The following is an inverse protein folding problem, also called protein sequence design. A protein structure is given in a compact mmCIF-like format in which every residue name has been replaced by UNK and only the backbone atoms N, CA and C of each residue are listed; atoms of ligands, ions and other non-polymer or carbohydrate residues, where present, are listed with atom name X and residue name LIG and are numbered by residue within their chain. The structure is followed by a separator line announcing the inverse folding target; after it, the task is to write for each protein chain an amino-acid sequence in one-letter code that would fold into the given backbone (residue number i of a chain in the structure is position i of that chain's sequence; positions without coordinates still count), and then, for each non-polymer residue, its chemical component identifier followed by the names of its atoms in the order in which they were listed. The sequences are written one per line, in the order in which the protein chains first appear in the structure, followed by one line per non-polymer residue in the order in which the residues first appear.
data_IF_862966142264
#
_entry.id   IF_862966142264
#
_cell.length_a   1.000
_cell.length_b   1.000
_cell.length_c   1.000
_cell.angle_alpha   90.00
_cell.angle_beta   90.00
_cell.angle_gamma   90.00
#
_symmetry.space_group_name_H-M   'P 1'
#
loop_
_entity.id
_entity.type
_entity.pdbx_description
1 polymer ?
#
# COMPACT_ATOMS: atom_id res chain seq x y z
N UNK A 1 -19.39 -3.54 6.06
CA UNK A 1 -18.28 -2.85 6.40
C UNK A 1 -17.17 -2.62 6.02
N UNK A 2 -16.33 -1.08 5.39
CA UNK A 2 -15.40 -1.09 5.10
C UNK A 2 -14.20 -1.98 5.64
N UNK A 3 -13.81 -2.47 5.22
CA UNK A 3 -12.34 -3.20 5.69
C UNK A 3 -10.69 -2.09 5.74
N UNK A 4 -10.11 -2.02 7.10
CA UNK A 4 -9.45 -1.69 7.39
C UNK A 4 -8.04 -2.16 6.91
N UNK A 5 -7.84 -1.03 6.25
CA UNK A 5 -6.14 -1.37 5.78
C UNK A 5 -5.34 -0.64 6.60
N UNK A 6 -4.13 -1.02 7.06
CA UNK A 6 -2.79 -0.60 7.63
C UNK A 6 -1.53 -0.08 6.68
N UNK A 7 -1.62 0.89 5.86
CA UNK A 7 -0.42 1.70 5.25
C UNK A 7 0.56 2.39 5.64
N UNK A 8 2.22 1.79 5.25
CA UNK A 8 3.13 1.88 6.17
C UNK A 8 3.80 1.97 5.01
N UNK A 9 3.92 3.46 4.99
CA UNK A 9 5.02 4.57 3.83
C UNK A 9 5.65 5.44 4.34
N UNK A 10 6.87 5.99 4.36
CA UNK A 10 7.52 7.07 4.94
C UNK A 10 7.65 8.22 4.09
N UNK A 11 7.08 8.04 2.99
CA UNK A 11 7.46 9.28 1.97
C UNK A 11 5.87 9.75 1.84
N UNK A 12 5.57 10.99 2.60
CA UNK A 12 4.45 11.25 2.89
C UNK A 12 3.45 11.65 1.67
N UNK A 13 3.88 12.18 0.47
CA UNK A 13 3.53 12.15 -0.68
C UNK A 13 2.64 10.76 -1.32
N UNK A 14 3.66 9.91 -1.79
CA UNK A 14 3.34 8.52 -1.96
C UNK A 14 2.14 7.87 -1.16
N UNK A 15 2.28 8.09 0.47
CA UNK A 15 1.37 7.78 1.54
C UNK A 15 0.44 8.15 1.51
N UNK A 16 -0.20 9.88 0.76
CA UNK A 16 -1.10 10.18 0.84
C UNK A 16 -1.93 9.46 -0.84
N UNK A 17 -1.12 9.84 -1.33
CA UNK A 17 -1.49 9.16 -2.64
C UNK A 17 -2.28 7.49 -2.72
N UNK A 18 -1.03 7.13 -2.22
CA UNK A 18 -1.92 5.05 -2.03
C UNK A 18 -2.75 4.99 -1.22
N UNK A 19 -3.00 6.02 -0.32
CA UNK A 19 -4.21 5.76 0.57
C UNK A 19 -5.57 6.50 -0.10
N UNK A 20 -5.37 7.68 -0.85
CA UNK A 20 -6.26 8.27 -1.79
C UNK A 20 -6.96 7.10 -3.03
N UNK A 21 -6.22 6.52 -3.75
CA UNK A 21 -6.40 5.35 -4.61
C UNK A 21 -7.09 3.92 -3.77
N UNK A 22 -6.51 3.12 -2.49
CA UNK A 22 -7.24 2.48 -1.77
C UNK A 22 -8.60 3.26 -1.63
N UNK A 23 -9.19 3.89 -0.97
CA UNK A 23 -10.15 5.23 -0.56
C UNK A 23 -10.84 4.84 -1.53
N UNK A 24 -10.83 5.68 -2.96
CA UNK A 24 -11.51 5.51 -3.89
C UNK A 24 -12.01 4.77 -4.74
N UNK A 25 -10.84 3.92 -4.84
CA UNK A 25 -11.28 2.11 -5.81
C UNK A 25 -11.69 1.85 -5.38
N UNK A 26 -11.31 1.27 -3.99
CA UNK A 26 -11.93 0.04 -2.90
C UNK A 26 -12.70 0.26 -1.71
N UNK A 27 -13.09 1.81 -1.49
CA UNK A 27 -14.27 2.03 -0.33
C UNK A 27 -13.48 1.50 0.99
N UNK A 28 -12.04 1.55 1.15
CA UNK A 28 -11.14 1.18 1.93
C UNK A 28 -11.07 2.03 3.31
N UNK A 29 -11.25 1.26 4.22
CA UNK A 29 -11.03 2.38 5.79
C UNK A 29 -9.26 2.40 5.73
N UNK A 30 -8.90 3.47 5.22
CA UNK A 30 -7.04 3.55 5.31
C UNK A 30 -6.66 4.31 6.63
N UNK A 31 -5.58 3.39 7.19
CA UNK A 31 -5.07 4.16 8.42
C UNK A 31 -3.24 4.55 8.36
N UNK A 32 -2.82 5.59 7.41
CA UNK A 32 -1.84 5.65 7.23
C UNK A 32 -0.20 5.96 8.39
N UNK A 33 0.88 5.27 8.24
CA UNK A 33 1.47 5.27 9.34
C UNK A 33 3.24 5.99 8.44
N UNK A 34 3.88 7.00 8.97
CA UNK A 34 5.17 6.98 8.29
C UNK A 34 6.32 5.74 8.84
N UNK A 35 6.20 4.74 9.76
CA UNK A 35 7.10 4.15 10.07
C UNK A 35 6.61 2.68 10.65
N UNK A 36 7.07 1.50 11.44
CA UNK A 36 6.70 0.83 11.85
C UNK A 36 6.30 0.60 13.53
N UNK A 37 7.06 1.40 14.38
CA UNK A 37 6.81 1.68 15.48
C UNK A 37 5.07 2.03 15.75
N UNK A 38 4.91 3.28 14.96
CA UNK A 38 3.77 3.92 15.06
C UNK A 38 2.48 2.77 14.67
N UNK A 39 3.01 2.16 13.37
CA UNK A 39 2.21 1.01 13.30
C UNK A 39 1.60 -0.38 14.11
N UNK A 40 2.88 -1.22 14.88
CA UNK A 40 2.82 -2.12 16.14
C UNK A 40 2.11 -1.09 17.27
N UNK A 41 1.90 0.10 17.72
CA UNK A 41 1.36 0.46 18.80
C UNK A 41 -0.06 0.12 18.35
N UNK A 42 -0.60 0.55 17.22
CA UNK A 42 -1.77 0.56 16.34
C UNK A 42 -2.57 -0.76 16.61
N UNK A 43 -1.48 -2.14 16.13
CA UNK A 43 -2.31 -3.10 16.01
C UNK A 43 -2.43 -3.46 17.17
N UNK A 44 -2.07 -3.05 18.34
CA UNK A 44 -2.39 -3.29 19.76
C UNK A 44 -4.03 -2.92 20.16
N UNK A 45 -4.04 -1.68 19.45
CA UNK A 45 -5.35 -0.98 19.90
C UNK A 45 -6.72 -0.99 19.14
N UNK A 46 -6.29 -1.77 17.65
CA UNK A 46 -7.45 -1.84 16.76
C UNK A 46 -7.38 -2.85 15.77
N UNK A 47 -8.46 -3.58 15.20
CA UNK A 47 -8.11 -4.89 14.28
C UNK A 47 -7.82 -4.49 13.03
N UNK A 48 -6.86 -4.89 12.03
CA UNK A 48 -6.89 -4.53 10.73
C UNK A 48 -6.91 -5.76 9.75
N UNK A 49 -7.51 -5.52 8.32
CA UNK A 49 -7.97 -6.70 7.72
C UNK A 49 -6.71 -6.73 6.92
N UNK A 50 -6.04 -6.27 7.04
CA UNK A 50 -4.36 -5.94 5.47
C UNK A 50 -3.32 -5.20 6.27
N UNK A 51 -2.39 -5.25 6.09
CA UNK A 51 -1.38 -4.08 6.18
C UNK A 51 -0.79 -4.49 4.42
N UNK A 52 -0.85 -2.87 4.50
CA UNK A 52 0.57 -2.62 2.66
C UNK A 52 1.62 -2.09 3.35
N UNK A 53 2.58 -2.34 2.62
CA UNK A 53 3.96 -1.61 2.69
C UNK A 53 4.65 -2.07 1.69
N UNK A 54 6.30 -0.97 2.08
CA UNK A 54 7.31 -1.51 1.41
C UNK A 54 7.89 -3.14 1.92
N UNK A 55 8.57 -3.48 1.16
CA UNK A 55 8.62 -5.16 1.49
C UNK A 55 9.71 -5.30 2.56
N UNK A 56 10.68 -4.41 2.74
CA UNK A 56 11.79 -3.83 3.98
C UNK A 56 10.78 -3.52 5.36
N UNK A 57 9.92 -3.10 5.33
CA UNK A 57 8.98 -2.99 6.20
C UNK A 57 8.08 -4.29 7.10
N UNK A 58 7.53 -4.97 5.17
CA UNK A 58 6.75 -6.10 5.88
C UNK A 58 7.57 -7.05 6.76
N UNK A 59 8.89 -7.25 6.61
CA UNK A 59 9.49 -8.47 7.20
C UNK A 59 9.74 -7.97 8.73
N UNK A 60 9.29 -7.13 9.80
CA UNK A 60 9.42 -6.41 10.69
C UNK A 60 7.93 -6.33 11.13
N UNK A 61 7.10 -7.09 10.47
CA UNK A 61 5.95 -7.28 10.99
C UNK A 61 5.50 -8.35 11.25
N UNK A 62 4.14 -8.10 11.92
CA UNK A 62 3.37 -10.06 12.22
C UNK A 62 3.51 -11.00 11.32
N UNK A 63 3.61 -12.34 11.28
CA UNK A 63 3.53 -13.37 10.24
C UNK A 63 1.90 -13.16 10.66
N UNK A 64 1.04 -13.35 11.65
CA UNK A 64 -0.07 -13.36 11.97
C UNK A 64 -1.51 -12.90 10.88
N UNK A 65 -0.80 -11.40 10.08
CA UNK A 65 -1.15 -10.42 9.62
C UNK A 65 -1.23 -10.64 7.98
N UNK A 66 -2.35 -10.53 7.38
CA UNK A 66 -2.22 -10.62 5.38
C UNK A 66 -1.69 -9.36 5.30
N UNK A 67 -0.07 -9.29 4.54
CA UNK A 67 0.68 -8.59 3.71
C UNK A 67 0.71 -8.49 2.79
N UNK A 68 0.59 -7.11 1.61
CA UNK A 68 0.94 -6.67 0.34
C UNK A 68 1.50 -5.98 0.57
N UNK A 69 3.30 -5.96 -0.70
CA UNK A 69 3.80 -5.37 -0.76
C UNK A 69 4.07 -4.75 -1.96
N UNK A 70 4.61 -3.38 -1.62
CA UNK A 70 4.86 -2.96 -3.14
C UNK A 70 6.22 -2.49 -3.38
N UNK A 71 7.18 -2.67 -4.65
CA UNK A 71 8.13 -2.00 -4.82
C UNK A 71 9.41 -2.51 -5.66
N UNK A 72 10.31 -2.45 -5.96
CA UNK A 72 11.49 -3.52 -6.28
C UNK A 72 11.79 -4.28 -5.82
N UNK A 73 10.73 -5.49 -6.53
CA UNK A 73 11.28 -6.57 -6.57
C UNK A 73 12.39 -7.66 -7.30
N UNK A 74 13.71 -7.34 -7.36
CA UNK A 74 14.18 -8.13 -8.01
C UNK A 74 13.80 -9.69 -8.49
N UNK A 75 12.54 -9.88 -8.87
CA UNK A 75 11.97 -10.95 -9.68
C UNK A 75 10.89 -10.54 -10.39
N UNK A 76 11.02 -11.14 -11.52
CA UNK A 76 9.87 -10.67 -12.48
C UNK A 76 8.62 -10.86 -12.07
N UNK A 77 7.72 -9.14 -11.86
CA UNK A 77 6.48 -9.54 -11.84
C UNK A 77 5.45 -10.40 -12.47
N UNK A 78 4.74 -11.06 -12.42
CA UNK A 78 3.78 -11.46 -13.50
C UNK A 78 2.98 -9.94 -13.88
N UNK A 79 2.49 -10.76 -15.47
CA UNK A 79 2.05 -9.37 -16.26
C UNK A 79 1.14 -8.29 -15.78
N UNK A 80 0.47 -8.92 -14.94
CA UNK A 80 -1.21 -8.34 -14.08
C UNK A 80 -0.92 -8.29 -12.94
N UNK A 81 0.12 -8.12 -11.61
CA UNK A 81 0.13 -8.37 -10.37
C UNK A 81 0.99 -6.97 -9.67
N UNK A 82 0.56 -6.66 -8.74
CA UNK A 82 0.94 -5.04 -7.77
C UNK A 82 1.03 -6.00 -6.47
N UNK A 83 1.16 -7.34 -6.15
CA UNK A 83 1.17 -7.53 -4.83
C UNK A 83 -0.33 -8.09 -4.55
N UNK A 84 -0.29 -9.25 -4.28
CA UNK A 84 -1.41 -10.24 -3.98
C UNK A 84 -2.39 -9.62 -2.94
N UNK A 85 -3.66 -9.12 -3.46
CA UNK A 85 -4.83 -8.79 -2.30
C UNK A 85 -5.62 -9.52 -1.91
N UNK A 86 -5.14 -10.88 -1.32
CA UNK A 86 -5.60 -12.27 -0.73
C UNK A 86 -6.75 -11.66 0.54
N UNK A 87 -7.88 -11.76 0.86
CA UNK A 87 -8.71 -12.05 0.07
C UNK A 87 -9.90 -11.23 -0.76
N UNK A 88 -9.00 -9.93 -1.03
CA UNK A 88 -9.79 -8.68 -1.39
C UNK A 88 -9.35 -8.53 -3.31
N UNK A 89 -10.09 -9.17 -4.19
CA UNK A 89 -10.18 -9.22 -5.04
C UNK A 89 -9.22 -8.47 -5.84
N UNK A 90 -8.15 -8.45 -6.79
CA UNK A 90 -7.93 -7.24 -7.44
C UNK A 90 -8.38 -6.50 -7.71
N UNK A 91 -8.47 -5.16 -7.42
CA UNK A 91 -8.41 -3.99 -7.76
C UNK A 91 -8.38 -2.89 -9.71
N UNK A 92 -8.92 -3.36 -10.35
CA UNK A 92 -8.57 -3.29 -11.91
C UNK A 92 -7.29 -1.89 -11.38
N UNK A 93 -6.51 -1.88 -12.04
CA UNK A 93 -5.75 -0.56 -12.99
C UNK A 93 -5.07 -0.10 -11.27
N UNK A 94 -4.97 -0.65 -10.25
CA UNK A 94 -4.67 -0.33 -9.11
C UNK A 94 -2.97 -0.24 -8.81
N UNK A 95 -2.89 -1.69 -9.36
CA UNK A 95 -1.96 -2.14 -10.58
C UNK A 95 -0.86 -1.10 -11.10
N UNK A 96 -1.33 -0.48 -12.60
CA UNK A 96 -0.76 0.88 -13.11
C UNK A 96 -0.56 1.78 -12.10
N UNK A 97 -1.50 2.31 -11.60
CA UNK A 97 -1.55 3.54 -11.30
C UNK A 97 -0.40 3.55 -10.05
N UNK A 98 -0.46 2.46 -9.38
CA UNK A 98 0.77 2.38 -7.84
C UNK A 98 2.08 2.22 -9.03
N UNK A 99 2.33 2.23 -10.21
CA UNK A 99 2.95 2.02 -10.69
C UNK A 99 3.87 2.94 -11.01
N UNK A 100 2.76 4.25 -11.65
CA UNK A 100 3.54 5.20 -12.32
C UNK A 100 3.59 6.35 -11.27
N UNK A 101 2.94 6.06 -10.25
CA UNK A 101 3.23 6.76 -8.73
C UNK A 101 4.99 6.81 -8.53
N UNK A 102 5.52 5.36 -8.34
CA UNK A 102 6.41 4.91 -8.45
C UNK A 102 7.57 4.99 -9.20
N UNK A 103 7.45 5.06 -10.46
CA UNK A 103 8.05 5.89 -11.70
C UNK A 103 8.33 6.90 -11.95
N UNK A 104 7.49 7.80 -11.04
CA UNK A 104 6.96 9.09 -11.54
C UNK A 104 6.67 9.74 -12.17
N UNK A 105 5.80 8.94 -13.00
CA UNK A 105 5.10 9.08 -14.64
C UNK A 105 3.73 9.82 -13.81
N UNK A 106 3.39 10.35 -13.26
CA UNK A 106 2.26 11.02 -12.90
C UNK A 106 1.67 11.93 -13.98
N UNK A 107 0.84 12.03 -15.34
CA UNK A 107 0.67 13.26 -16.00
C UNK A 107 0.39 14.17 -15.14
N UNK A 108 0.14 14.85 -13.90
CA UNK A 108 -0.45 15.92 -13.38
C UNK A 108 1.00 16.68 -12.73
N UNK A 109 1.97 15.86 -12.87
CA UNK A 109 2.91 16.50 -12.04
C UNK A 109 3.70 17.60 -13.19
N UNK A 110 3.31 19.09 -12.80
CA UNK A 110 4.02 20.07 -13.56
C UNK A 110 5.61 19.22 -13.83
N UNK A 111 6.22 19.28 -14.91
CA UNK A 111 7.43 19.27 -14.90
C UNK A 111 8.52 19.93 -14.12
N UNK A 112 9.22 20.14 -13.82
CA UNK A 112 10.49 20.96 -12.77
C UNK A 112 11.58 20.53 -13.52
N UNK A 113 11.45 21.55 -14.56
CA UNK A 113 12.92 21.39 -15.06
C UNK A 113 13.80 22.66 -14.06
#
# INVERSE_FOLDING_TARGET
MPLRILLIEPDALLQRELALVLQCTGGYEVEPRSCVEQALSLLMSRPFALLLARQSVLSRMPASMVKIGYGHLQLPMPEHCLGWIDPLRPLPAFAERVRKLLEGDDPSRPDVR
#
